data_IF_974291502516
#
_entry.id   IF_974291502516
#
_cell.length_a   1.000
_cell.length_b   1.000
_cell.length_c   1.000
_cell.angle_alpha   90.00
_cell.angle_beta   90.00
_cell.angle_gamma   90.00
#
_symmetry.space_group_name_H-M   'P 1'
#
loop_
_entity.id
_entity.type
_entity.pdbx_description
1 polymer ?
#
# COMPACT_ATOMS: atom_id res chain seq x y z
N UNK A 1 -22.13 5.04 -13.76
CA UNK A 1 -20.77 4.58 -13.22
C UNK A 1 -20.70 2.85 -13.92
N UNK A 2 -20.62 3.12 -15.10
CA UNK A 2 -20.62 1.65 -15.59
C UNK A 2 -19.51 0.65 -14.90
N UNK A 3 -20.14 -0.34 -14.93
CA UNK A 3 -19.48 -1.76 -13.78
C UNK A 3 -18.14 -2.13 -14.88
N UNK A 4 -17.31 -2.06 -14.36
CA UNK A 4 -15.99 -2.65 -14.79
C UNK A 4 -16.12 -3.83 -13.89
N UNK A 5 -16.63 -5.40 -14.71
CA UNK A 5 -16.73 -6.47 -14.31
C UNK A 5 -15.04 -7.05 -14.31
N UNK A 6 -14.42 -6.71 -13.32
CA UNK A 6 -13.11 -7.15 -12.79
C UNK A 6 -12.86 -8.65 -12.71
N UNK A 7 -13.34 -9.42 -13.53
CA UNK A 7 -12.61 -10.58 -13.58
C UNK A 7 -11.23 -10.64 -12.86
N UNK A 8 -11.27 -11.88 -12.24
CA UNK A 8 -9.88 -11.99 -11.47
C UNK A 8 -8.97 -12.69 -12.17
N UNK A 9 -8.17 -12.06 -12.82
CA UNK A 9 -7.04 -12.48 -13.19
C UNK A 9 -6.05 -13.62 -13.08
N UNK A 10 -6.03 -14.84 -13.95
CA UNK A 10 -5.64 -16.21 -13.31
C UNK A 10 -3.99 -15.55 -12.93
N UNK A 11 -3.58 -16.32 -11.26
CA UNK A 11 -2.16 -16.30 -11.06
C UNK A 11 -2.09 -14.54 -10.10
N UNK A 12 -2.79 -13.86 -10.41
CA UNK A 12 -2.38 -12.49 -9.52
C UNK A 12 -2.71 -12.64 -7.75
N UNK A 13 -4.25 -13.87 -7.67
CA UNK A 13 -3.76 -13.98 -6.37
C UNK A 13 -3.34 -14.72 -5.37
N UNK A 14 -2.16 -15.08 -6.32
CA UNK A 14 -1.08 -15.79 -5.78
C UNK A 14 0.20 -14.93 -5.67
N UNK A 15 0.76 -13.81 -5.82
CA UNK A 15 1.43 -12.59 -5.64
C UNK A 15 1.29 -12.44 -4.17
N UNK A 16 2.57 -12.63 -3.82
CA UNK A 16 3.01 -12.00 -2.92
C UNK A 16 3.78 -11.05 -2.47
N UNK A 17 4.06 -10.77 -3.29
CA UNK A 17 4.88 -9.50 -3.45
C UNK A 17 4.84 -8.52 -4.45
N UNK A 18 4.52 -7.26 -4.23
CA UNK A 18 4.26 -6.00 -5.45
C UNK A 18 4.93 -5.11 -5.60
N UNK A 19 5.50 -4.43 -6.67
CA UNK A 19 6.51 -3.20 -6.59
C UNK A 19 5.63 -2.32 -7.40
N UNK A 20 5.51 -1.10 -7.13
CA UNK A 20 4.67 -0.07 -7.87
C UNK A 20 5.80 0.64 -8.19
N UNK A 21 5.88 1.42 -9.81
CA UNK A 21 6.03 2.83 -9.63
C UNK A 21 4.89 3.51 -9.85
N UNK A 22 5.28 4.75 -8.91
CA UNK A 22 4.14 5.93 -8.66
C UNK A 22 4.01 6.58 -10.02
N UNK A 23 4.34 6.36 -11.50
CA UNK A 23 4.49 7.17 -12.59
C UNK A 23 3.11 6.15 -13.30
N UNK A 24 2.57 5.29 -12.84
CA UNK A 24 1.02 4.60 -13.10
C UNK A 24 -0.31 5.04 -12.61
N UNK A 25 -1.25 5.13 -13.64
CA UNK A 25 -2.50 5.75 -13.16
C UNK A 25 -3.12 5.04 -12.29
N UNK A 26 -4.09 5.58 -11.12
CA UNK A 26 -4.73 5.85 -10.15
C UNK A 26 -5.27 4.33 -10.42
N UNK A 27 -5.92 4.26 -11.50
CA UNK A 27 -6.75 3.42 -12.29
C UNK A 27 -6.25 1.80 -12.27
N UNK A 28 -5.01 1.69 -12.69
CA UNK A 28 -3.91 0.09 -12.69
C UNK A 28 -3.76 0.10 -11.76
N UNK A 29 -3.20 1.10 -10.10
CA UNK A 29 -3.24 0.63 -9.07
C UNK A 29 -4.01 -0.02 -8.49
N UNK A 30 -5.34 0.62 -8.46
CA UNK A 30 -6.56 0.13 -7.53
C UNK A 30 -6.40 -1.40 -8.30
N UNK A 31 -6.50 -1.28 -9.75
CA UNK A 31 -7.37 -2.87 -10.27
C UNK A 31 -6.28 -3.53 -10.05
N UNK A 32 -4.76 -3.80 -9.92
CA UNK A 32 -3.74 -4.54 -9.71
C UNK A 32 -3.86 -4.84 -8.32
N UNK A 33 -3.98 -4.20 -7.59
CA UNK A 33 -4.12 -4.29 -5.82
C UNK A 33 -6.02 -5.44 -5.95
N UNK A 34 -6.97 -5.17 -5.89
CA UNK A 34 -8.04 -5.49 -6.66
C UNK A 34 -8.12 -6.91 -6.17
N UNK A 35 -6.67 -7.07 -7.56
CA UNK A 35 -6.63 -8.80 -8.04
C UNK A 35 -5.63 -9.34 -7.06
N UNK A 36 -5.06 -9.00 -6.11
CA UNK A 36 -4.05 -9.41 -5.61
C UNK A 36 -4.10 -9.52 -4.06
N UNK A 37 -4.90 -10.69 -3.81
CA UNK A 37 -5.70 -10.63 -2.29
C UNK A 37 -4.46 -11.02 -1.13
N UNK A 38 -3.70 -11.56 -1.63
CA UNK A 38 -2.45 -12.63 -0.71
C UNK A 38 -1.06 -11.67 -0.73
N UNK A 39 -1.04 -10.71 -0.62
CA UNK A 39 0.21 -9.46 -1.11
C UNK A 39 0.63 -9.73 0.70
N UNK A 40 1.78 -9.95 0.77
CA UNK A 40 2.38 -9.92 2.06
C UNK A 40 3.54 -8.64 2.09
N UNK A 41 3.70 -8.41 0.75
CA UNK A 41 5.02 -6.90 0.60
C UNK A 41 4.68 -6.52 -0.20
N UNK A 42 4.34 -4.66 0.19
CA UNK A 42 4.53 -3.63 -1.23
C UNK A 42 6.00 -3.04 -1.07
N UNK A 43 6.06 -2.48 -1.63
CA UNK A 43 7.09 -1.58 -2.40
C UNK A 43 6.26 -0.63 -3.31
N UNK A 44 6.23 0.67 -2.87
CA UNK A 44 6.24 2.14 -3.63
C UNK A 44 7.63 2.99 -3.99
N UNK A 45 7.91 2.94 -5.10
CA UNK A 45 8.98 3.72 -5.37
C UNK A 45 7.94 4.94 -6.40
N UNK A 46 8.11 6.33 -5.17
CA UNK A 46 7.50 7.38 -5.76
C UNK A 46 8.10 8.42 -6.61
N UNK A 47 8.61 8.81 -7.77
CA UNK A 47 8.87 10.34 -7.79
C UNK A 47 8.60 11.32 -8.25
N UNK A 48 7.47 11.47 -7.86
CA UNK A 48 6.10 12.49 -7.70
C UNK A 48 6.10 12.83 -6.47
N UNK A 49 5.63 14.35 -5.88
CA UNK A 49 5.35 14.46 -4.04
C UNK A 49 4.07 13.86 -4.83
N UNK A 50 2.97 13.99 -5.64
CA UNK A 50 1.56 13.80 -5.17
C UNK A 50 1.24 12.58 -5.44
N UNK A 51 2.01 11.75 -5.70
CA UNK A 51 1.60 10.30 -5.92
C UNK A 51 1.26 9.23 -4.54
N UNK A 52 2.23 9.51 -3.57
CA UNK A 52 1.69 9.31 -1.96
C UNK A 52 0.26 9.37 -1.84
N UNK A 53 -0.10 10.25 -2.00
CA UNK A 53 -1.84 10.99 -1.96
C UNK A 53 -2.73 9.12 -2.55
N UNK A 54 -2.19 8.84 -3.98
CA UNK A 54 -2.84 8.46 -4.63
C UNK A 54 -2.45 6.35 -3.69
N UNK A 55 -1.86 6.42 -3.28
CA UNK A 55 -1.60 4.89 -2.25
C UNK A 55 -2.49 5.28 -1.31
N UNK A 56 -2.55 6.30 -0.65
CA UNK A 56 -3.44 5.79 0.95
C UNK A 56 -4.95 6.01 0.44
N UNK A 57 -5.96 6.45 -0.39
CA UNK A 57 -6.64 6.53 -1.44
C UNK A 57 -7.21 4.65 -1.72
N UNK A 58 -5.56 4.12 -2.19
CA UNK A 58 -6.06 2.65 -2.94
C UNK A 58 -5.99 2.18 -1.62
N UNK A 59 -4.62 1.99 -0.70
CA UNK A 59 -4.42 0.89 0.17
C UNK A 59 -6.07 0.85 1.27
N UNK A 60 -6.48 2.42 1.63
CA UNK A 60 -7.20 2.45 2.17
C UNK A 60 -8.75 2.08 2.03
N UNK A 61 -9.04 1.91 0.41
CA UNK A 61 -9.98 1.28 -0.18
C UNK A 61 -10.43 -0.24 -0.27
N UNK A 62 -8.74 -0.88 -0.29
CA UNK A 62 -8.31 -2.31 -0.49
C UNK A 62 -7.99 -2.71 0.35
N UNK A 63 -8.12 -2.66 2.08
CA UNK A 63 -7.42 -3.26 2.88
C UNK A 63 -6.10 -4.80 2.62
N UNK A 64 -5.52 -4.69 2.08
CA UNK A 64 -4.79 -6.07 1.91
C UNK A 64 -4.30 -6.80 2.74
N UNK A 65 -5.45 -7.85 3.74
CA UNK A 65 -5.17 -8.38 4.90
C UNK A 65 -4.12 -9.37 4.79
N UNK A 66 -3.75 -9.92 4.25
CA UNK A 66 -2.01 -10.27 4.41
C UNK A 66 -0.81 -9.73 4.00
N UNK A 67 -0.77 -7.99 4.31
CA UNK A 67 0.17 -7.36 3.85
C UNK A 67 0.72 -7.28 5.17
N UNK A 68 1.86 -7.56 5.36
CA UNK A 68 3.00 -7.43 6.31
C UNK A 68 3.90 -6.76 6.46
N UNK A 69 4.53 -6.32 5.30
CA UNK A 69 5.41 -5.23 5.24
C UNK A 69 5.06 -4.38 3.99
N UNK A 70 5.10 -2.75 4.26
CA UNK A 70 4.93 -1.60 3.51
C UNK A 70 6.66 -1.15 3.26
N UNK A 71 6.97 -0.62 2.13
CA UNK A 71 8.24 0.00 1.32
C UNK A 71 7.58 1.35 0.89
N UNK A 72 7.40 2.00 1.92
CA UNK A 72 7.13 3.79 1.33
C UNK A 72 7.46 4.85 2.01
N UNK A 73 8.27 5.94 0.68
CA UNK A 73 9.09 7.11 1.21
C UNK A 73 8.43 8.21 0.30
N UNK A 74 7.29 8.47 1.52
CA UNK A 74 6.14 9.84 1.24
C UNK A 74 7.09 10.73 1.65
N UNK A 75 7.18 11.99 0.51
CA UNK A 75 7.57 12.96 0.69
C UNK A 75 7.43 13.93 1.60
N UNK A 76 5.95 13.70 2.27
CA UNK A 76 4.87 14.53 2.71
C UNK A 76 5.05 14.46 4.22
N UNK A 77 4.86 15.52 5.46
CA UNK A 77 4.65 14.85 6.78
C UNK A 77 3.78 14.45 7.10
N UNK A 78 2.44 14.26 6.17
CA UNK A 78 1.52 13.37 6.58
C UNK A 78 2.01 11.42 6.74
N UNK A 79 3.00 11.32 5.90
CA UNK A 79 3.16 9.63 5.78
C UNK A 79 3.15 9.06 7.61
N UNK A 80 3.91 9.52 8.87
CA UNK A 80 3.51 8.71 10.05
C UNK A 80 1.94 9.14 10.37
N UNK A 81 0.58 9.38 9.93
CA UNK A 81 -0.04 9.61 10.10
C UNK A 81 -1.12 8.00 9.02
N UNK A 82 -0.43 8.18 8.37
CA UNK A 82 -1.47 7.53 6.76
C UNK A 82 -1.17 5.95 7.54
N UNK A 83 0.38 6.20 8.03
CA UNK A 83 1.02 5.06 8.02
C UNK A 83 0.06 3.82 9.13
N UNK A 84 -0.32 4.94 10.67
CA UNK A 84 -0.74 4.27 11.44
C UNK A 84 -2.54 4.14 11.02
N UNK A 85 -2.61 4.86 10.18
CA UNK A 85 -4.20 4.26 9.55
C UNK A 85 -3.93 2.71 8.24
N UNK A 86 -2.73 2.68 7.95
CA UNK A 86 -2.73 1.26 7.42
C UNK A 86 -2.46 0.49 8.39
N UNK A 87 -1.63 0.65 9.49
CA UNK A 87 -1.83 -0.43 10.73
C UNK A 87 -2.99 -0.52 11.09
N UNK A 88 -3.91 -0.34 11.24
CA UNK A 88 -5.61 -0.02 11.64
C UNK A 88 -6.19 -0.84 11.13
N UNK A 89 -6.29 -0.96 9.23
CA UNK A 89 -6.66 -1.73 8.28
C UNK A 89 -6.29 -2.87 8.06
N UNK A 90 -5.01 -2.93 8.50
CA UNK A 90 -4.03 -4.28 7.75
C UNK A 90 -3.85 -4.96 8.77
N UNK A 91 -4.48 -5.92 9.58
CA UNK A 91 -4.04 -7.05 10.90
C UNK A 91 -2.38 -7.55 11.18
N UNK A 92 -2.07 -7.79 9.76
CA UNK A 92 -1.13 -8.57 9.56
C UNK A 92 0.36 -7.50 9.53
N UNK A 93 -0.08 -6.64 9.22
CA UNK A 93 1.07 -5.13 9.16
C UNK A 93 1.99 -5.22 10.28
N UNK A 94 3.39 -5.22 10.02
CA UNK A 94 4.25 -5.82 10.91
C UNK A 94 5.15 -4.67 10.60
N UNK A 95 5.43 -4.08 9.56
CA UNK A 95 6.39 -2.88 9.13
C UNK A 95 5.99 -2.06 7.85
N UNK A 96 6.31 -0.33 8.64
CA UNK A 96 6.07 0.52 7.30
C UNK A 96 7.65 1.10 7.13
N UNK A 97 8.55 0.75 6.23
CA UNK A 97 9.78 1.78 5.94
C UNK A 97 9.27 2.92 4.94
N UNK A 98 10.54 3.98 5.41
CA UNK A 98 10.75 4.63 4.33
C UNK A 98 9.79 6.00 4.70
N UNK A 99 9.64 5.86 6.10
CA UNK A 99 9.23 6.91 7.08
C UNK A 99 10.03 8.17 7.66
N UNK A 100 9.84 9.22 7.58
CA UNK A 100 10.96 10.33 7.45
C UNK A 100 11.51 10.23 9.28
N UNK A 101 13.29 10.10 9.62
CA UNK A 101 13.63 10.90 10.68
C UNK A 101 13.58 9.94 11.95
N UNK A 102 12.46 9.24 12.35
CA UNK A 102 12.52 8.87 13.30
C UNK A 102 11.49 6.95 14.04
N UNK A 103 12.44 5.95 14.28
CA UNK A 103 11.47 5.10 14.09
C UNK A 103 10.64 5.06 15.76
N UNK A 104 9.15 4.55 15.18
CA UNK A 104 7.92 5.00 16.09
C UNK A 104 7.31 2.64 15.36
N UNK A 105 7.23 2.72 16.98
CA UNK A 105 6.09 1.66 17.16
C UNK A 105 5.07 1.56 17.88
N UNK A 106 3.93 1.46 16.53
CA UNK A 106 2.62 1.99 16.76
C UNK A 106 1.96 0.20 16.77
N UNK A 107 1.22 0.09 17.47
CA UNK A 107 0.57 -1.13 18.46
C UNK A 107 0.96 -2.56 17.81
N UNK A 108 2.87 -2.70 17.79
CA UNK A 108 3.31 -3.54 17.13
C UNK A 108 4.24 -3.23 15.77
N UNK A 109 3.62 -2.44 15.19
CA UNK A 109 3.89 -1.95 13.97
C UNK A 109 5.34 -1.22 13.72
N UNK A 110 6.53 -1.71 13.17
CA UNK A 110 7.69 -0.77 12.72
C UNK A 110 8.06 0.46 11.96
N UNK A 111 7.18 1.21 12.42
CA UNK A 111 7.15 2.63 11.45
C UNK A 111 8.56 3.11 11.25
N UNK A 112 9.59 2.79 10.07
CA UNK A 112 10.68 3.65 10.20
C UNK A 112 11.15 4.11 8.88
#
# INVERSE_FOLDING_TARGET
>A
MDGFNWELLPGFQSVACLQFDCDWRREWIDYILSQCLSVRKVDVTAHRSDTYLLLKHVLIRNPLKDLEQLHWAPSSPDGVSIAKQLADQCPHLSEVRGLCRNKINYRGVHLC
#
